data_IF_999181073836
#
_entry.id   IF_999181073836
#
_cell.length_a   1.000
_cell.length_b   1.000
_cell.length_c   1.000
_cell.angle_alpha   90.00
_cell.angle_beta   90.00
_cell.angle_gamma   90.00
#
_symmetry.space_group_name_H-M   'P 1'
#
loop_
_entity.id
_entity.type
_entity.pdbx_description
1 polymer ?
#
# COMPACT_ATOMS: atom_id res chain seq x y z
N UNK A 1 -27.51 -29.24 16.77
CA UNK A 1 -26.70 -29.04 16.39
C UNK A 1 -25.76 -27.69 16.11
N UNK A 2 -24.71 -27.55 17.07
CA UNK A 2 -23.79 -26.24 17.16
C UNK A 2 -22.87 -26.13 15.92
N UNK A 3 -23.49 -24.60 15.05
CA UNK A 3 -22.80 -24.27 14.41
C UNK A 3 -21.90 -23.83 15.10
N UNK A 4 -20.52 -23.92 14.60
CA UNK A 4 -19.42 -23.81 15.59
C UNK A 4 -18.70 -22.87 14.27
N UNK A 5 -19.28 -21.59 14.14
CA UNK A 5 -18.72 -20.66 13.44
C UNK A 5 -16.97 -20.32 13.67
N UNK A 6 -16.64 -21.17 13.26
CA UNK A 6 -14.99 -20.77 13.43
C UNK A 6 -14.81 -19.23 12.43
N UNK A 7 -13.68 -18.43 13.61
CA UNK A 7 -13.91 -17.31 13.05
C UNK A 7 -12.67 -17.27 11.84
N UNK A 8 -13.15 -17.17 10.47
CA UNK A 8 -12.27 -17.10 9.73
C UNK A 8 -11.59 -15.92 9.31
N UNK A 9 -10.23 -15.49 9.20
CA UNK A 9 -9.75 -14.04 8.93
C UNK A 9 -10.48 -13.80 7.93
N UNK A 10 -10.96 -12.47 8.19
CA UNK A 10 -11.82 -11.84 7.34
C UNK A 10 -11.23 -11.04 6.65
N UNK A 11 -11.16 -11.83 5.07
CA UNK A 11 -9.86 -11.33 4.23
C UNK A 11 -10.91 -9.74 3.84
N UNK A 12 -12.54 -10.42 3.69
CA UNK A 12 -13.32 -9.11 3.09
C UNK A 12 -13.06 -7.63 3.90
N UNK A 13 -12.88 -7.75 5.34
CA UNK A 13 -12.54 -6.59 6.16
C UNK A 13 -11.41 -6.02 5.19
N UNK A 14 -10.48 -6.50 5.01
CA UNK A 14 -8.56 -6.18 4.84
C UNK A 14 -9.10 -5.53 2.83
N UNK A 15 -9.60 -6.29 2.37
CA UNK A 15 -10.24 -5.78 1.15
C UNK A 15 -11.20 -4.29 0.88
N UNK A 16 -11.66 -4.60 2.14
CA UNK A 16 -13.21 -2.95 1.83
C UNK A 16 -11.96 -2.34 2.51
N UNK A 17 -10.81 -2.19 3.66
CA UNK A 17 -9.84 -0.92 3.79
C UNK A 17 -8.82 -1.18 2.54
N UNK A 18 -9.04 -1.32 1.65
CA UNK A 18 -7.69 -1.34 0.96
C UNK A 18 -8.50 -0.55 -0.53
N UNK A 19 -9.57 -1.15 -0.52
CA UNK A 19 -10.86 0.02 -1.41
C UNK A 19 -10.71 1.26 -0.96
N UNK A 20 -10.82 1.67 0.57
CA UNK A 20 -11.20 3.03 1.33
C UNK A 20 -10.20 3.53 0.99
N UNK A 21 -8.72 3.00 1.34
CA UNK A 21 -8.07 3.72 0.55
C UNK A 21 -7.56 4.31 -0.72
N UNK A 22 -8.20 3.31 -1.48
CA UNK A 22 -8.10 3.40 -2.71
C UNK A 22 -8.67 4.84 -3.29
N UNK A 23 -10.01 4.88 -2.83
CA UNK A 23 -11.10 6.08 -2.75
C UNK A 23 -10.14 7.48 -2.35
N UNK A 24 -9.41 7.19 -1.45
CA UNK A 24 -8.99 8.48 -0.34
C UNK A 24 -7.66 9.29 -1.87
N UNK A 25 -6.91 8.09 -2.14
CA UNK A 25 -5.71 8.42 -3.17
C UNK A 25 -6.31 8.85 -3.98
N UNK A 26 -7.83 8.15 -4.67
CA UNK A 26 -8.35 9.02 -5.71
C UNK A 26 -9.09 10.39 -5.72
N UNK A 27 -9.50 10.84 -4.78
CA UNK A 27 -10.28 11.95 -4.31
C UNK A 27 -9.12 13.03 -3.84
N UNK A 28 -7.97 12.39 -3.24
CA UNK A 28 -6.69 13.30 -3.10
C UNK A 28 -6.27 13.87 -4.44
N UNK A 29 -6.10 13.05 -5.13
CA UNK A 29 -5.89 13.64 -7.19
C UNK A 29 -7.03 15.14 -7.46
N UNK A 30 -8.13 14.49 -7.12
CA UNK A 30 -9.21 15.68 -7.52
C UNK A 30 -9.44 16.72 -7.19
N UNK A 31 -9.07 16.92 -5.30
CA UNK A 31 -9.07 18.14 -4.66
C UNK A 31 -7.61 19.04 -5.40
N UNK A 32 -8.16 20.55 -5.02
CA UNK A 32 -7.19 21.70 -4.92
C UNK A 32 -6.12 21.42 -4.18
N UNK A 33 -4.87 20.34 -4.37
CA UNK A 33 -4.43 21.02 -3.29
C UNK A 33 -2.79 21.19 -4.17
N UNK A 34 -2.19 21.55 -3.61
CA UNK A 34 -0.81 21.99 -3.89
C UNK A 34 0.02 20.76 -4.91
N UNK A 35 0.74 20.75 -5.25
CA UNK A 35 1.06 19.08 -6.11
C UNK A 35 1.84 18.60 -5.28
N UNK A 36 2.69 19.29 -3.95
CA UNK A 36 3.50 18.67 -2.82
C UNK A 36 2.73 17.95 -1.98
N UNK A 37 1.55 18.07 -1.71
CA UNK A 37 1.00 18.15 -0.40
C UNK A 37 0.13 16.62 -1.09
N UNK A 38 -0.84 16.68 -2.39
CA UNK A 38 -1.06 15.56 -3.11
C UNK A 38 -0.44 14.56 -3.29
N UNK A 39 1.09 14.53 -3.39
CA UNK A 39 2.20 13.33 -3.76
C UNK A 39 2.42 12.84 -2.40
N UNK A 40 2.22 13.58 -1.29
CA UNK A 40 2.61 13.52 0.27
C UNK A 40 1.61 12.41 0.70
N UNK A 41 0.19 12.40 0.33
CA UNK A 41 -0.99 12.34 0.93
C UNK A 41 -0.98 10.58 0.05
N UNK A 42 -0.48 10.97 -1.27
CA UNK A 42 -0.56 9.26 -2.02
C UNK A 42 0.44 8.85 -1.77
N UNK A 43 1.43 8.94 -1.20
CA UNK A 43 2.40 8.10 -0.81
C UNK A 43 2.51 7.31 0.83
N UNK A 44 2.11 7.87 1.53
CA UNK A 44 1.55 8.01 3.18
C UNK A 44 0.00 6.76 2.62
N UNK A 45 -0.95 6.59 1.44
CA UNK A 45 -2.00 6.07 1.56
C UNK A 45 -1.03 4.52 0.99
N UNK A 46 0.04 4.59 -0.39
CA UNK A 46 0.42 3.47 -0.34
C UNK A 46 1.28 2.63 0.32
N UNK A 47 1.90 3.70 1.39
CA UNK A 47 2.36 2.90 2.74
C UNK A 47 2.03 1.68 3.52
N UNK A 48 0.85 2.51 4.05
CA UNK A 48 -0.20 1.94 4.22
C UNK A 48 -1.01 0.88 3.44
N UNK A 49 -1.31 0.76 2.35
CA UNK A 49 -1.75 -0.37 1.38
C UNK A 49 -0.90 -1.45 1.76
N UNK A 50 0.35 -0.90 1.56
CA UNK A 50 1.64 -1.84 2.11
C UNK A 50 1.54 -2.50 2.89
N UNK A 51 1.55 -2.18 4.46
CA UNK A 51 1.71 -2.30 5.22
C UNK A 51 0.33 -3.53 5.69
N UNK A 52 -0.40 -2.87 5.34
CA UNK A 52 -2.36 -4.01 5.57
C UNK A 52 -2.09 -5.37 4.47
N UNK A 53 -0.99 -5.16 3.23
CA UNK A 53 -0.94 -6.35 2.27
C UNK A 53 -0.02 -7.42 3.43
N UNK A 54 1.41 -6.67 3.99
CA UNK A 54 2.64 -7.45 4.96
C UNK A 54 1.68 -7.91 5.98
N UNK A 55 0.82 -7.87 6.61
CA UNK A 55 -0.08 -7.94 8.09
C UNK A 55 -0.71 -8.94 7.42
N UNK A 56 -1.91 -8.64 6.66
CA UNK A 56 -3.30 -9.76 6.51
C UNK A 56 -2.73 -10.65 5.58
N UNK A 57 -2.05 -10.54 3.91
CA UNK A 57 -1.74 -11.57 3.47
C UNK A 57 -0.73 -12.25 3.05
N UNK A 58 0.53 -11.34 3.76
CA UNK A 58 1.85 -12.08 3.78
C UNK A 58 2.02 -13.03 4.70
N UNK A 59 0.87 -13.36 5.65
CA UNK A 59 0.66 -14.20 6.45
C UNK A 59 1.06 -15.80 6.10
N UNK A 60 2.15 -16.16 4.87
CA UNK A 60 1.79 -17.24 4.19
C UNK A 60 2.91 -18.53 4.89
N UNK A 61 1.69 -19.37 5.40
CA UNK A 61 2.48 -20.47 6.08
C UNK A 61 2.58 -21.77 5.45
N UNK A 62 3.10 -21.34 3.86
CA UNK A 62 4.06 -22.46 3.61
C UNK A 62 5.92 -22.20 2.98
N UNK A 63 5.66 -21.11 2.05
CA UNK A 63 7.07 -20.59 1.72
C UNK A 63 7.42 -19.09 2.19
N UNK A 64 7.70 -18.69 3.48
CA UNK A 64 7.71 -17.19 3.79
C UNK A 64 9.02 -16.75 2.83
N UNK A 65 9.91 -17.47 2.61
CA UNK A 65 11.38 -16.86 2.04
C UNK A 65 11.19 -16.00 0.81
N UNK A 66 10.60 -16.69 -0.36
CA UNK A 66 10.38 -16.42 -1.29
C UNK A 66 9.20 -15.42 -1.74
N UNK A 67 7.89 -15.19 -1.29
CA UNK A 67 7.52 -14.28 -0.85
C UNK A 67 7.87 -12.62 -0.73
N UNK A 68 8.40 -12.96 1.15
CA UNK A 68 9.81 -11.93 1.26
C UNK A 68 10.70 -11.26 0.20
N UNK A 69 11.12 -11.82 -0.78
CA UNK A 69 11.67 -11.74 -1.11
C UNK A 69 11.63 -10.93 -2.80
N UNK A 70 10.61 -11.12 -2.82
CA UNK A 70 9.41 -11.06 -4.01
C UNK A 70 8.96 -9.63 -3.33
N UNK A 71 8.60 -9.45 -2.41
CA UNK A 71 7.89 -8.16 -2.19
C UNK A 71 8.71 -7.12 -1.58
N UNK A 72 10.42 -7.43 -1.34
CA UNK A 72 11.28 -6.48 -1.31
C UNK A 72 11.70 -6.16 -2.17
N UNK A 73 11.91 -6.19 -3.53
CA UNK A 73 11.78 -5.78 -4.82
C UNK A 73 11.50 -4.80 -5.13
N UNK A 74 9.80 -4.74 -5.14
CA UNK A 74 8.84 -2.85 -5.28
C UNK A 74 9.24 -2.42 -4.42
N UNK A 75 9.70 -2.84 -3.11
CA UNK A 75 10.05 -1.27 -1.71
C UNK A 75 11.06 -0.71 -2.20
N UNK A 76 12.40 -1.91 -2.96
CA UNK A 76 13.79 -1.06 -3.84
C UNK A 76 13.17 -0.26 -4.20
N UNK A 77 12.53 -0.74 -5.44
CA UNK A 77 12.41 0.19 -6.31
C UNK A 77 11.63 1.18 -6.64
N UNK A 78 10.79 1.26 -5.28
CA UNK A 78 10.07 2.54 -4.84
C UNK A 78 11.05 3.64 -4.22
N UNK A 79 11.73 3.31 -3.31
CA UNK A 79 13.33 3.67 -2.40
C UNK A 79 13.85 4.43 -4.05
N UNK A 80 14.05 3.74 -5.09
CA UNK A 80 15.25 4.25 -6.45
C UNK A 80 14.79 5.62 -6.80
N UNK A 81 13.31 5.23 -7.02
CA UNK A 81 12.50 5.76 -8.15
C UNK A 81 12.30 7.05 -7.20
N UNK A 82 11.87 7.02 -5.69
CA UNK A 82 11.87 8.66 -4.92
C UNK A 82 13.14 9.09 -5.29
N UNK A 83 14.07 8.45 -5.18
CA UNK A 83 15.15 9.14 -4.57
C UNK A 83 15.85 10.31 -5.76
N UNK A 84 15.67 9.22 -7.41
CA UNK A 84 15.81 9.78 -8.44
C UNK A 84 14.82 10.52 -8.95
N UNK A 85 13.19 10.74 -8.10
CA UNK A 85 12.68 11.77 -8.86
C UNK A 85 12.42 12.91 -8.22
N UNK A 86 13.36 13.44 -6.72
CA UNK A 86 13.63 14.47 -6.33
C UNK A 86 14.04 15.36 -6.95
N UNK A 87 15.32 14.99 -7.55
CA UNK A 87 15.98 15.67 -8.28
C UNK A 87 15.48 16.62 -9.59
N UNK A 88 14.42 15.34 -10.15
CA UNK A 88 13.78 15.79 -11.61
C UNK A 88 12.81 16.96 -11.56
N UNK A 89 11.53 16.71 -10.23
CA UNK A 89 11.04 17.80 -9.71
C UNK A 89 11.13 19.27 -9.31
N UNK A 90 12.66 18.75 -8.61
CA UNK A 90 13.30 20.18 -8.05
C UNK A 90 13.94 21.00 -9.24
N UNK A 91 14.60 20.35 -9.88
CA UNK A 91 15.47 20.77 -11.35
C UNK A 91 14.66 21.88 -12.54
N UNK A 92 13.43 20.76 -12.76
CA UNK A 92 12.40 20.87 -14.01
C UNK A 92 11.30 21.88 -13.58
N UNK A 93 11.80 23.23 -12.50
CA UNK A 93 10.88 24.24 -12.38
C UNK A 93 11.53 25.70 -13.52
#
# INVERSE_FOLDING_TARGET
>A
MSNTAHPRPNYVAVWAWLVFLLLISLAAVYLPFSQAVTVMIIFVVAAVKAFLVVVNFMHLKFEQRLVHLIAIVPVIFFIIMTVTLIPDIVYNR
#
